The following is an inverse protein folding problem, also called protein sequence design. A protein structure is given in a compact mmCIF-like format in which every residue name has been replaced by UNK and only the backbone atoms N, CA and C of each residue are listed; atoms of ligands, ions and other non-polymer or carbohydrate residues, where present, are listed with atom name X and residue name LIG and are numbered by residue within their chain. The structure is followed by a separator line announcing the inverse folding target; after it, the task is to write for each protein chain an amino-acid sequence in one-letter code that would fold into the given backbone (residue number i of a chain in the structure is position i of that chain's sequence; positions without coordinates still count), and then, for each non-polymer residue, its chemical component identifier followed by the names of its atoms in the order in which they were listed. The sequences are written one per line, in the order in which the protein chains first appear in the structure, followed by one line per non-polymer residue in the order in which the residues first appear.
data_IF_673880830812
#
_entry.id   IF_673880830812
#
_cell.length_a   1.000
_cell.length_b   1.000
_cell.length_c   1.000
_cell.angle_alpha   90.00
_cell.angle_beta   90.00
_cell.angle_gamma   90.00
#
_symmetry.space_group_name_H-M   'P 1'
#
loop_
_entity.id
_entity.type
_entity.pdbx_description
1 polymer ?
2 non-polymer ?
3 non-polymer ?
4 water ?
#
# COMPACT_ATOMS: atom_id res chain seq x y z
N UNK A 1 19.47 -5.84 16.58
CA UNK A 1 19.71 -6.84 15.50
C UNK A 1 20.01 -8.21 16.11
N UNK A 2 19.87 -9.26 15.30
CA UNK A 2 20.25 -10.64 15.68
C UNK A 2 19.10 -11.36 16.38
N UNK A 3 17.88 -10.80 16.38
CA UNK A 3 16.66 -11.44 16.93
C UNK A 3 15.42 -10.99 16.13
N UNK A 4 14.38 -11.84 16.15
CA UNK A 4 13.04 -11.56 15.60
C UNK A 4 12.05 -11.44 16.75
N UNK A 5 11.11 -10.51 16.66
CA UNK A 5 9.98 -10.40 17.62
C UNK A 5 8.68 -10.47 16.83
N UNK A 6 7.87 -11.48 17.18
CA UNK A 6 6.63 -11.91 16.48
C UNK A 6 5.59 -12.16 17.56
N UNK A 7 4.44 -11.48 17.49
CA UNK A 7 3.42 -11.43 18.56
C UNK A 7 4.06 -11.27 19.93
N UNK A 8 4.82 -10.20 20.14
CA UNK A 8 5.42 -9.82 21.44
C UNK A 8 6.55 -10.73 21.92
N UNK A 9 6.78 -11.90 21.32
CA UNK A 9 7.86 -12.84 21.78
C UNK A 9 9.15 -12.57 21.00
N UNK A 10 10.26 -12.50 21.71
CA UNK A 10 11.60 -12.19 21.16
C UNK A 10 12.39 -13.49 21.05
N UNK A 11 12.92 -13.81 19.88
CA UNK A 11 13.67 -15.07 19.64
C UNK A 11 15.04 -14.69 19.10
N UNK A 12 16.09 -15.20 19.73
CA UNK A 12 17.44 -15.14 19.14
C UNK A 12 17.33 -15.78 17.78
N UNK A 13 18.05 -15.27 16.78
CA UNK A 13 18.02 -15.85 15.43
C UNK A 13 19.22 -15.34 14.64
N UNK A 14 19.61 -16.11 13.63
CA UNK A 14 20.58 -15.79 12.55
C UNK A 14 20.02 -16.42 11.29
N UNK A 15 20.68 -16.25 10.14
CA UNK A 15 20.05 -16.57 8.83
C UNK A 15 19.95 -18.07 8.66
N UNK A 16 20.78 -18.82 9.36
CA UNK A 16 20.80 -20.30 9.34
C UNK A 16 19.50 -20.86 9.93
N UNK A 17 18.89 -20.10 10.82
CA UNK A 17 17.59 -20.45 11.46
C UNK A 17 16.43 -20.37 10.47
N UNK A 18 16.63 -19.88 9.23
CA UNK A 18 15.51 -19.65 8.28
C UNK A 18 15.70 -20.51 7.05
N UNK A 19 14.62 -21.19 6.67
CA UNK A 19 14.51 -22.01 5.45
C UNK A 19 13.99 -21.10 4.33
N UNK A 20 14.75 -21.06 3.24
CA UNK A 20 14.50 -20.19 2.08
C UNK A 20 13.44 -20.91 1.25
N UNK A 21 12.27 -20.31 1.15
CA UNK A 21 11.11 -20.87 0.40
C UNK A 21 10.99 -20.20 -0.96
N UNK A 22 11.91 -19.32 -1.33
CA UNK A 22 12.01 -18.84 -2.72
C UNK A 22 11.73 -17.35 -2.84
N UNK A 23 12.11 -16.77 -3.97
CA UNK A 23 11.98 -15.31 -4.28
C UNK A 23 10.48 -14.95 -4.29
N UNK A 24 10.13 -13.75 -3.83
CA UNK A 24 8.79 -13.18 -4.10
C UNK A 24 8.98 -12.00 -5.04
N UNK A 25 8.31 -12.06 -6.20
CA UNK A 25 8.42 -11.04 -7.26
C UNK A 25 7.60 -9.82 -6.91
N UNK A 26 8.05 -9.07 -5.90
CA UNK A 26 7.45 -7.81 -5.39
C UNK A 26 7.83 -6.65 -6.31
N UNK A 27 8.49 -6.94 -7.45
CA UNK A 27 8.83 -5.98 -8.51
C UNK A 27 9.79 -4.93 -7.99
N UNK A 28 10.80 -5.34 -7.23
CA UNK A 28 11.92 -4.48 -6.74
C UNK A 28 13.20 -4.99 -7.43
N UNK A 29 14.29 -4.21 -7.36
CA UNK A 29 15.63 -4.62 -7.88
C UNK A 29 16.50 -5.10 -6.70
N UNK A 30 15.86 -5.46 -5.58
CA UNK A 30 16.49 -6.19 -4.46
C UNK A 30 15.83 -7.55 -4.23
N UNK A 31 16.61 -8.55 -3.85
CA UNK A 31 16.10 -9.90 -3.51
C UNK A 31 15.22 -9.78 -2.27
N UNK A 32 13.99 -10.27 -2.36
CA UNK A 32 13.11 -10.52 -1.18
C UNK A 32 12.75 -12.02 -1.21
N UNK A 33 12.99 -12.68 -0.10
CA UNK A 33 12.76 -14.14 0.07
C UNK A 33 11.56 -14.35 0.99
N UNK A 34 10.74 -15.34 0.67
CA UNK A 34 9.80 -15.94 1.63
C UNK A 34 10.61 -16.95 2.41
N UNK A 35 10.53 -16.90 3.74
CA UNK A 35 11.40 -17.76 4.56
C UNK A 35 10.60 -18.28 5.76
N UNK A 36 10.93 -19.49 6.19
CA UNK A 36 10.26 -20.12 7.35
C UNK A 36 11.25 -20.08 8.49
N UNK A 37 10.87 -19.45 9.60
CA UNK A 37 11.63 -19.44 10.86
C UNK A 37 11.48 -20.81 11.53
N UNK A 38 12.56 -21.60 11.59
CA UNK A 38 12.53 -23.02 12.05
C UNK A 38 12.03 -23.08 13.49
N UNK A 39 12.48 -22.17 14.35
CA UNK A 39 12.10 -22.16 15.79
C UNK A 39 10.56 -22.16 15.97
N UNK A 40 9.77 -21.51 15.11
CA UNK A 40 8.32 -21.31 15.36
C UNK A 40 7.41 -21.69 14.19
N UNK A 41 7.95 -21.92 12.99
CA UNK A 41 7.11 -22.21 11.80
C UNK A 41 6.48 -20.95 11.21
N UNK A 42 6.71 -19.76 11.75
CA UNK A 42 6.30 -18.49 11.10
C UNK A 42 6.98 -18.34 9.71
N UNK A 43 6.18 -17.96 8.72
CA UNK A 43 6.63 -17.63 7.34
C UNK A 43 6.66 -16.11 7.21
N UNK A 44 7.78 -15.59 6.74
CA UNK A 44 8.10 -14.15 6.80
C UNK A 44 8.73 -13.76 5.47
N UNK A 45 8.80 -12.47 5.23
CA UNK A 45 9.46 -11.88 4.06
C UNK A 45 10.83 -11.42 4.57
N UNK A 46 11.88 -11.73 3.85
CA UNK A 46 13.25 -11.33 4.26
C UNK A 46 13.86 -10.63 3.05
N UNK A 47 14.15 -9.34 3.22
CA UNK A 47 14.99 -8.60 2.25
C UNK A 47 16.47 -8.93 2.48
N UNK A 48 17.19 -9.19 1.40
CA UNK A 48 18.65 -9.41 1.45
C UNK A 48 19.30 -8.23 0.73
N UNK A 49 19.94 -7.36 1.50
CA UNK A 49 20.71 -6.21 0.96
C UNK A 49 22.20 -6.54 1.05
N UNK A 50 22.81 -6.75 -0.12
CA UNK A 50 24.23 -7.12 -0.29
C UNK A 50 25.07 -5.85 -0.15
N UNK A 51 26.14 -5.95 0.63
CA UNK A 51 27.13 -4.88 0.84
C UNK A 51 27.64 -4.41 -0.52
N UNK A 52 27.91 -5.34 -1.46
CA UNK A 52 28.35 -5.06 -2.85
C UNK A 52 27.18 -4.59 -3.74
N UNK A 53 25.99 -4.42 -3.20
CA UNK A 53 24.80 -4.18 -4.04
C UNK A 53 24.78 -2.76 -4.58
N UNK A 54 23.83 -2.52 -5.47
CA UNK A 54 23.52 -1.21 -6.11
C UNK A 54 23.33 -0.11 -5.05
N UNK A 55 23.93 1.05 -5.23
CA UNK A 55 24.02 2.06 -4.14
C UNK A 55 22.70 2.81 -4.01
N UNK A 56 22.02 3.04 -5.14
CA UNK A 56 20.69 3.68 -5.19
C UNK A 56 19.69 2.82 -4.42
N UNK A 57 19.62 1.52 -4.76
CA UNK A 57 18.74 0.52 -4.13
C UNK A 57 19.00 0.51 -2.62
N UNK A 58 20.26 0.37 -2.20
CA UNK A 58 20.61 0.18 -0.76
C UNK A 58 20.12 1.41 0.01
N UNK A 59 20.38 2.60 -0.54
CA UNK A 59 20.02 3.88 0.12
C UNK A 59 18.51 3.93 0.38
N UNK A 60 17.71 3.53 -0.60
CA UNK A 60 16.23 3.67 -0.46
C UNK A 60 15.74 2.58 0.47
N UNK A 61 16.35 1.38 0.40
CA UNK A 61 15.98 0.28 1.35
C UNK A 61 16.20 0.80 2.78
N UNK A 62 17.30 1.50 3.05
CA UNK A 62 17.65 1.92 4.44
C UNK A 62 16.73 3.08 4.84
N UNK A 63 16.40 3.98 3.92
CA UNK A 63 15.49 5.13 4.23
C UNK A 63 14.09 4.57 4.55
N UNK A 64 13.61 3.61 3.78
CA UNK A 64 12.30 2.95 4.06
C UNK A 64 12.37 2.24 5.42
N UNK A 65 13.44 1.46 5.68
CA UNK A 65 13.60 0.72 6.97
C UNK A 65 13.55 1.70 8.13
N UNK A 66 14.14 2.86 7.97
CA UNK A 66 14.21 3.87 9.06
C UNK A 66 12.79 4.22 9.49
N UNK A 67 11.88 4.41 8.53
CA UNK A 67 10.48 4.78 8.81
C UNK A 67 9.76 3.58 9.42
N UNK A 68 9.94 2.40 8.86
CA UNK A 68 9.24 1.18 9.36
C UNK A 68 9.62 0.91 10.84
N UNK A 69 10.92 0.93 11.17
CA UNK A 69 11.44 0.71 12.54
C UNK A 69 10.79 1.68 13.54
N UNK A 70 10.49 2.92 13.13
CA UNK A 70 9.82 3.88 14.05
C UNK A 70 8.30 3.84 13.90
N UNK A 71 7.69 2.88 13.18
CA UNK A 71 6.22 2.90 12.93
C UNK A 71 5.53 1.71 13.61
N UNK A 72 6.14 1.15 14.66
CA UNK A 72 5.64 -0.03 15.42
C UNK A 72 4.24 0.24 15.98
N UNK A 73 3.86 1.50 16.24
CA UNK A 73 2.54 1.82 16.84
C UNK A 73 1.51 2.16 15.74
N UNK A 74 1.78 1.95 14.45
CA UNK A 74 0.72 2.12 13.41
C UNK A 74 0.27 0.73 12.98
N UNK A 75 -0.99 0.33 13.25
CA UNK A 75 -1.48 -0.98 12.84
C UNK A 75 -1.63 -1.11 11.30
N UNK A 76 -1.41 -0.04 10.55
CA UNK A 76 -1.76 0.03 9.11
C UNK A 76 -0.53 0.14 8.21
N UNK A 77 0.65 -0.04 8.80
CA UNK A 77 1.93 -0.05 8.08
C UNK A 77 2.58 -1.42 8.31
N UNK A 78 3.09 -2.06 7.25
CA UNK A 78 3.71 -3.41 7.37
C UNK A 78 4.91 -3.30 8.30
N UNK A 79 5.08 -4.29 9.16
CA UNK A 79 5.99 -4.23 10.33
C UNK A 79 7.25 -5.03 10.03
N UNK A 80 8.33 -4.60 10.66
CA UNK A 80 9.67 -5.24 10.60
C UNK A 80 9.77 -6.08 11.86
N UNK A 81 10.09 -7.37 11.74
CA UNK A 81 10.22 -8.28 12.91
C UNK A 81 11.66 -8.23 13.45
N UNK A 82 12.61 -7.83 12.61
CA UNK A 82 14.02 -7.77 13.02
C UNK A 82 14.99 -7.71 11.87
N UNK A 83 16.28 -7.62 12.19
CA UNK A 83 17.35 -7.47 11.19
C UNK A 83 18.51 -8.37 11.61
N UNK A 84 19.22 -8.89 10.62
CA UNK A 84 20.52 -9.56 10.82
C UNK A 84 21.55 -8.86 9.98
N UNK A 85 22.72 -8.62 10.59
CA UNK A 85 23.86 -7.97 9.90
C UNK A 85 25.03 -8.94 9.90
N UNK A 86 25.51 -9.30 8.71
CA UNK A 86 26.71 -10.14 8.54
C UNK A 86 27.75 -9.27 7.85
N UNK A 87 28.94 -9.83 7.69
CA UNK A 87 30.07 -9.12 7.03
C UNK A 87 29.69 -8.76 5.59
N UNK A 88 28.75 -9.46 4.92
CA UNK A 88 28.48 -9.27 3.46
C UNK A 88 27.02 -8.87 3.16
N UNK A 89 26.13 -8.92 4.14
CA UNK A 89 24.67 -8.75 3.89
C UNK A 89 24.01 -8.08 5.10
N UNK A 90 22.86 -7.46 4.83
CA UNK A 90 21.83 -7.12 5.84
C UNK A 90 20.57 -7.86 5.43
N UNK A 91 19.99 -8.62 6.35
CA UNK A 91 18.68 -9.27 6.13
C UNK A 91 17.66 -8.51 6.96
N UNK A 92 16.58 -8.10 6.31
CA UNK A 92 15.47 -7.37 6.97
C UNK A 92 14.22 -8.25 6.99
N UNK A 93 13.81 -8.68 8.17
CA UNK A 93 12.65 -9.58 8.30
C UNK A 93 11.39 -8.71 8.46
N UNK A 94 10.45 -8.91 7.52
CA UNK A 94 9.16 -8.19 7.42
C UNK A 94 8.02 -9.19 7.53
N UNK A 95 6.92 -8.70 8.10
CA UNK A 95 5.56 -9.24 7.94
C UNK A 95 5.34 -9.71 6.48
N UNK A 96 4.96 -10.98 6.27
CA UNK A 96 4.62 -11.50 4.91
C UNK A 96 3.16 -11.13 4.58
N UNK A 97 2.89 -10.35 3.56
CA UNK A 97 1.47 -10.10 3.18
C UNK A 97 1.12 -11.05 2.02
N UNK A 98 -0.17 -11.13 1.64
CA UNK A 98 -0.65 -12.11 0.65
C UNK A 98 -0.34 -11.63 -0.75
N UNK A 99 -0.52 -10.33 -0.98
CA UNK A 99 -0.47 -9.70 -2.31
C UNK A 99 -0.73 -8.20 -2.17
N UNK A 100 -0.57 -7.48 -3.28
CA UNK A 100 -0.77 -6.01 -3.43
C UNK A 100 -2.12 -5.80 -4.17
N UNK A 101 -2.73 -4.62 -4.06
CA UNK A 101 -4.10 -4.42 -4.59
C UNK A 101 -4.01 -4.51 -6.11
N UNK A 102 -2.85 -4.13 -6.67
CA UNK A 102 -2.59 -4.19 -8.12
C UNK A 102 -2.74 -5.65 -8.57
N UNK A 103 -2.11 -6.60 -7.87
CA UNK A 103 -2.16 -8.03 -8.26
C UNK A 103 -3.54 -8.60 -7.99
N UNK A 104 -4.15 -8.17 -6.90
CA UNK A 104 -5.48 -8.66 -6.53
C UNK A 104 -6.47 -8.31 -7.65
N UNK A 105 -6.41 -7.09 -8.13
CA UNK A 105 -7.28 -6.62 -9.24
C UNK A 105 -7.00 -7.46 -10.50
N UNK A 106 -5.74 -7.71 -10.87
CA UNK A 106 -5.35 -8.60 -12.02
C UNK A 106 -5.97 -9.98 -11.85
N UNK A 107 -5.85 -10.56 -10.69
CA UNK A 107 -6.40 -11.91 -10.48
C UNK A 107 -7.93 -11.91 -10.50
N UNK A 108 -8.59 -10.92 -9.88
CA UNK A 108 -10.07 -10.83 -9.80
C UNK A 108 -10.66 -10.79 -11.22
N UNK A 109 -10.05 -10.01 -12.13
CA UNK A 109 -10.56 -9.72 -13.49
C UNK A 109 -11.90 -8.99 -13.38
N UNK A 110 -12.02 -8.10 -12.39
CA UNK A 110 -13.25 -7.34 -12.18
C UNK A 110 -13.20 -6.47 -10.93
N UNK A 111 -14.33 -5.77 -10.66
CA UNK A 111 -14.47 -4.91 -9.51
C UNK A 111 -14.12 -5.59 -8.18
N UNK A 112 -13.53 -4.82 -7.28
CA UNK A 112 -13.44 -5.20 -5.85
C UNK A 112 -14.62 -4.55 -5.12
N UNK A 113 -15.43 -5.34 -4.34
CA UNK A 113 -16.60 -4.83 -3.65
C UNK A 113 -16.33 -3.64 -2.70
N UNK A 114 -17.33 -2.77 -2.60
CA UNK A 114 -17.28 -1.51 -1.83
C UNK A 114 -16.89 -1.85 -0.39
N UNK A 115 -17.38 -2.94 0.18
CA UNK A 115 -17.15 -3.21 1.62
C UNK A 115 -15.67 -3.52 1.87
N UNK A 116 -14.99 -4.14 0.91
CA UNK A 116 -13.52 -4.36 0.97
C UNK A 116 -12.78 -3.01 0.81
N UNK A 117 -13.22 -2.18 -0.12
CA UNK A 117 -12.59 -0.86 -0.38
C UNK A 117 -12.82 0.06 0.82
N UNK A 118 -13.89 -0.13 1.57
CA UNK A 118 -14.13 0.65 2.80
C UNK A 118 -13.09 0.34 3.85
N UNK A 119 -12.82 -0.94 4.10
CA UNK A 119 -11.81 -1.33 5.11
C UNK A 119 -10.44 -0.86 4.59
N UNK A 120 -10.22 -0.93 3.27
CA UNK A 120 -8.94 -0.48 2.64
C UNK A 120 -8.78 1.04 2.84
N UNK A 121 -9.85 1.79 2.66
CA UNK A 121 -9.78 3.26 2.74
C UNK A 121 -9.42 3.67 4.18
N UNK A 122 -10.07 3.08 5.18
CA UNK A 122 -9.79 3.41 6.59
C UNK A 122 -8.29 3.20 6.82
N UNK A 123 -7.79 2.01 6.49
CA UNK A 123 -6.40 1.59 6.78
C UNK A 123 -5.42 2.53 6.11
N UNK A 124 -5.62 2.83 4.83
CA UNK A 124 -4.59 3.58 4.06
C UNK A 124 -4.62 5.04 4.46
N UNK A 125 -5.80 5.62 4.63
CA UNK A 125 -5.87 7.03 5.11
C UNK A 125 -5.20 7.13 6.48
N UNK A 126 -5.48 6.22 7.40
CA UNK A 126 -4.89 6.28 8.76
C UNK A 126 -3.38 6.13 8.64
N UNK A 127 -2.90 5.28 7.73
CA UNK A 127 -1.46 5.05 7.54
C UNK A 127 -0.84 6.36 7.07
N UNK A 128 -1.43 7.01 6.05
CA UNK A 128 -0.82 8.19 5.41
C UNK A 128 -0.84 9.36 6.40
N UNK A 129 -1.88 9.42 7.21
CA UNK A 129 -2.08 10.46 8.27
C UNK A 129 -1.05 10.24 9.39
N UNK A 130 -0.91 9.00 9.86
CA UNK A 130 0.18 8.56 10.81
C UNK A 130 1.55 8.97 10.24
N UNK A 131 1.86 8.68 8.99
CA UNK A 131 3.17 9.01 8.38
C UNK A 131 3.43 10.53 8.49
N UNK A 132 2.44 11.34 8.11
CA UNK A 132 2.56 12.81 8.05
C UNK A 132 2.66 13.39 9.47
N UNK A 133 1.75 13.03 10.37
CA UNK A 133 1.63 13.63 11.71
C UNK A 133 2.78 13.16 12.61
N UNK A 134 3.22 11.91 12.49
CA UNK A 134 4.23 11.36 13.43
C UNK A 134 5.62 11.58 12.87
N UNK A 135 5.83 11.50 11.56
CA UNK A 135 7.21 11.39 11.00
C UNK A 135 7.46 12.52 10.02
N UNK A 136 6.47 13.40 9.79
CA UNK A 136 6.55 14.49 8.80
C UNK A 136 6.70 13.98 7.38
N UNK A 137 6.27 12.73 7.09
CA UNK A 137 6.53 12.13 5.74
C UNK A 137 5.31 12.39 4.86
N UNK A 138 5.53 12.96 3.70
CA UNK A 138 4.55 12.97 2.57
C UNK A 138 4.89 11.78 1.68
N UNK A 139 4.01 10.78 1.56
CA UNK A 139 4.31 9.49 0.87
C UNK A 139 4.66 9.70 -0.62
N UNK A 140 3.85 10.49 -1.35
CA UNK A 140 4.08 10.95 -2.73
C UNK A 140 3.93 9.83 -3.77
N UNK A 141 3.52 8.61 -3.42
CA UNK A 141 3.36 7.55 -4.47
C UNK A 141 2.27 6.56 -4.04
N UNK A 142 1.07 7.07 -3.81
CA UNK A 142 -0.08 6.23 -3.39
C UNK A 142 -0.64 5.60 -4.66
N UNK A 143 -0.84 4.28 -4.65
CA UNK A 143 -1.33 3.51 -5.83
C UNK A 143 -1.56 2.07 -5.39
N UNK A 144 -2.32 1.27 -6.17
CA UNK A 144 -2.64 -0.10 -5.77
C UNK A 144 -1.46 -1.01 -5.46
N UNK A 145 -0.31 -0.76 -6.06
CA UNK A 145 0.87 -1.63 -5.84
C UNK A 145 1.43 -1.43 -4.43
N UNK A 146 1.11 -0.31 -3.78
CA UNK A 146 1.59 0.01 -2.42
C UNK A 146 0.53 -0.30 -1.37
N UNK A 147 -0.53 -1.01 -1.73
CA UNK A 147 -1.60 -1.41 -0.76
C UNK A 147 -1.54 -2.93 -0.63
N UNK A 148 -1.21 -3.44 0.55
CA UNK A 148 -1.02 -4.89 0.80
C UNK A 148 -2.22 -5.47 1.52
N UNK A 149 -2.54 -6.73 1.21
CA UNK A 149 -3.63 -7.49 1.85
C UNK A 149 -3.10 -8.85 2.23
N UNK A 150 -3.67 -9.46 3.25
CA UNK A 150 -3.33 -10.87 3.59
C UNK A 150 -4.60 -11.67 3.92
N UNK A 151 -4.41 -12.98 4.10
CA UNK A 151 -5.50 -13.98 4.28
C UNK A 151 -6.09 -13.85 5.70
N UNK A 152 -5.44 -13.11 6.59
CA UNK A 152 -6.02 -12.74 7.92
C UNK A 152 -6.86 -11.46 7.79
N UNK A 153 -6.94 -10.83 6.63
CA UNK A 153 -7.91 -9.74 6.42
C UNK A 153 -7.30 -8.37 6.74
N UNK A 154 -6.01 -8.34 7.02
CA UNK A 154 -5.23 -7.13 7.29
C UNK A 154 -4.99 -6.40 5.95
N UNK A 155 -5.04 -5.08 6.01
CA UNK A 155 -4.75 -4.16 4.87
C UNK A 155 -3.76 -3.14 5.40
N UNK A 156 -2.59 -3.04 4.77
CA UNK A 156 -1.48 -2.21 5.26
C UNK A 156 -0.83 -1.51 4.10
N UNK A 157 -0.30 -0.34 4.40
CA UNK A 157 0.55 0.41 3.48
C UNK A 157 1.88 -0.34 3.39
N UNK A 158 2.34 -0.50 2.18
CA UNK A 158 3.62 -1.14 1.90
C UNK A 158 4.80 -0.29 2.39
N UNK A 159 5.96 -0.92 2.62
CA UNK A 159 7.20 -0.19 3.01
C UNK A 159 7.87 0.42 1.78
N UNK A 160 7.48 0.03 0.57
CA UNK A 160 8.19 0.47 -0.66
C UNK A 160 7.97 1.97 -0.89
N UNK A 161 9.05 2.74 -0.79
CA UNK A 161 9.03 4.21 -0.92
C UNK A 161 8.27 4.88 0.22
N UNK A 162 8.13 4.22 1.37
CA UNK A 162 7.32 4.77 2.48
C UNK A 162 8.08 5.94 3.11
N UNK A 163 9.36 6.14 2.78
CA UNK A 163 10.12 7.30 3.31
C UNK A 163 9.74 8.57 2.51
N UNK A 164 8.98 8.45 1.42
CA UNK A 164 8.71 9.62 0.55
C UNK A 164 9.91 9.89 -0.35
N UNK A 165 10.43 11.11 -0.35
CA UNK A 165 11.68 11.49 -1.06
C UNK A 165 11.45 11.60 -2.57
N UNK A 178 5.01 5.36 -13.12
CA UNK A 178 3.92 6.03 -13.88
C UNK A 178 3.58 7.39 -13.25
N UNK A 179 2.76 8.16 -13.98
CA UNK A 179 2.12 9.42 -13.57
C UNK A 179 0.60 9.26 -13.68
N UNK A 180 0.15 8.03 -13.85
CA UNK A 180 -1.27 7.65 -13.85
C UNK A 180 -2.01 8.19 -12.60
N UNK A 181 -1.33 8.29 -11.46
CA UNK A 181 -1.94 8.66 -10.15
C UNK A 181 -1.58 10.10 -9.73
N UNK A 182 -0.96 10.88 -10.62
CA UNK A 182 -0.48 12.22 -10.25
C UNK A 182 -1.62 13.24 -10.26
N UNK A 183 -1.69 14.05 -9.21
CA UNK A 183 -2.65 15.15 -8.99
C UNK A 183 -2.37 16.29 -9.95
N UNK A 184 -3.44 17.00 -10.37
CA UNK A 184 -3.34 18.13 -11.30
C UNK A 184 -2.27 19.14 -10.92
N UNK A 185 -2.17 19.51 -9.63
CA UNK A 185 -1.24 20.56 -9.13
C UNK A 185 0.20 20.01 -9.08
N UNK A 186 0.38 18.69 -9.10
CA UNK A 186 1.75 18.13 -9.24
C UNK A 186 2.15 18.11 -10.71
N UNK A 187 1.18 17.97 -11.63
CA UNK A 187 1.49 18.01 -13.07
C UNK A 187 1.88 19.45 -13.42
N UNK A 188 1.08 20.41 -12.96
CA UNK A 188 1.26 21.84 -13.27
C UNK A 188 1.15 22.69 -12.00
N UNK A 189 2.29 22.93 -11.30
CA UNK A 189 2.26 23.65 -10.02
C UNK A 189 1.45 24.95 -10.01
N UNK A 190 0.90 25.38 -8.86
CA UNK A 190 -0.21 26.34 -8.83
C UNK A 190 0.17 27.83 -8.87
N UNK A 198 2.79 18.59 -0.41
CA UNK A 198 1.43 18.74 0.15
C UNK A 198 0.69 17.39 0.09
N UNK A 199 0.14 16.93 1.22
CA UNK A 199 -0.59 15.62 1.34
C UNK A 199 -1.84 15.58 0.44
N UNK A 200 -2.35 16.71 -0.02
CA UNK A 200 -3.59 16.70 -0.85
C UNK A 200 -3.33 16.00 -2.19
N UNK A 201 -2.11 16.01 -2.72
CA UNK A 201 -1.79 15.28 -3.98
C UNK A 201 -1.96 13.76 -3.76
N UNK A 202 -1.63 13.24 -2.57
CA UNK A 202 -1.80 11.78 -2.24
C UNK A 202 -3.29 11.47 -2.06
N UNK A 203 -4.09 12.45 -1.66
CA UNK A 203 -5.56 12.27 -1.49
C UNK A 203 -6.15 12.04 -2.89
N UNK A 204 -5.72 12.82 -3.86
CA UNK A 204 -6.08 12.63 -5.30
C UNK A 204 -5.69 11.22 -5.75
N UNK A 205 -4.46 10.79 -5.47
CA UNK A 205 -3.97 9.45 -5.91
C UNK A 205 -4.87 8.37 -5.31
N UNK A 206 -5.24 8.52 -4.04
CA UNK A 206 -6.15 7.59 -3.37
C UNK A 206 -7.49 7.51 -4.10
N UNK A 207 -8.05 8.65 -4.50
CA UNK A 207 -9.29 8.71 -5.26
C UNK A 207 -9.17 7.94 -6.58
N UNK A 208 -8.09 8.14 -7.34
CA UNK A 208 -7.90 7.39 -8.62
C UNK A 208 -7.77 5.88 -8.33
N UNK A 209 -6.98 5.48 -7.34
CA UNK A 209 -6.87 4.08 -6.88
C UNK A 209 -8.26 3.50 -6.54
N UNK A 210 -9.10 4.21 -5.79
CA UNK A 210 -10.44 3.67 -5.42
C UNK A 210 -11.30 3.48 -6.67
N UNK A 211 -11.29 4.41 -7.62
CA UNK A 211 -12.15 4.29 -8.82
C UNK A 211 -11.67 3.07 -9.62
N UNK A 212 -10.37 2.96 -9.80
CA UNK A 212 -9.73 1.84 -10.53
C UNK A 212 -10.13 0.50 -9.88
N UNK A 213 -10.01 0.37 -8.58
CA UNK A 213 -10.29 -0.92 -7.87
C UNK A 213 -11.81 -1.19 -7.84
N UNK A 214 -12.64 -0.16 -7.68
CA UNK A 214 -14.12 -0.30 -7.58
C UNK A 214 -14.68 -0.78 -8.92
N UNK A 215 -14.11 -0.30 -10.03
CA UNK A 215 -14.60 -0.55 -11.43
C UNK A 215 -13.87 -1.71 -12.08
N UNK A 216 -12.69 -2.06 -11.59
CA UNK A 216 -11.72 -2.92 -12.30
C UNK A 216 -11.22 -2.30 -13.58
N UNK A 217 -11.26 -0.97 -13.73
CA UNK A 217 -10.80 -0.24 -14.96
C UNK A 217 -10.00 0.98 -14.51
N UNK A 218 -8.74 1.10 -14.90
CA UNK A 218 -8.01 2.36 -14.62
C UNK A 218 -8.73 3.49 -15.35
N UNK A 219 -9.11 4.62 -14.69
CA UNK A 219 -10.03 5.60 -15.28
C UNK A 219 -9.51 6.36 -16.52
N UNK A 220 -8.20 6.31 -16.84
CA UNK A 220 -7.61 6.84 -18.11
C UNK A 220 -6.91 5.70 -18.89
N UNK A 221 -7.65 4.66 -19.31
CA UNK A 221 -7.09 3.34 -19.77
C UNK A 221 -6.60 3.41 -21.23
N UNK A 222 -7.26 4.19 -22.09
CA UNK A 222 -6.99 4.23 -23.56
C UNK A 222 -5.78 5.11 -23.89
N UNK A 223 -5.02 5.56 -22.89
CA UNK A 223 -3.83 6.41 -23.07
C UNK A 223 -2.69 5.51 -23.49
N UNK A 224 -1.90 5.92 -24.48
CA UNK A 224 -0.75 5.16 -25.05
C UNK A 224 0.57 5.59 -24.40
N UNK A 225 0.63 6.77 -23.77
CA UNK A 225 1.87 7.31 -23.13
C UNK A 225 1.49 7.98 -21.83
N UNK A 226 2.47 8.14 -20.95
CA UNK A 226 2.34 8.79 -19.63
C UNK A 226 1.97 10.26 -19.86
N UNK A 227 2.53 10.93 -20.87
CA UNK A 227 2.17 12.36 -21.10
C UNK A 227 0.68 12.46 -21.48
N UNK A 228 0.13 11.53 -22.26
CA UNK A 228 -1.29 11.55 -22.66
C UNK A 228 -2.15 11.46 -21.41
N UNK A 229 -1.75 10.63 -20.45
CA UNK A 229 -2.51 10.51 -19.16
C UNK A 229 -2.49 11.87 -18.48
N UNK A 230 -1.34 12.52 -18.40
CA UNK A 230 -1.25 13.84 -17.73
C UNK A 230 -2.18 14.84 -18.40
N UNK A 231 -2.27 14.83 -19.73
CA UNK A 231 -3.15 15.74 -20.49
C UNK A 231 -4.62 15.46 -20.09
N UNK A 232 -4.99 14.21 -19.92
CA UNK A 232 -6.41 13.94 -19.54
C UNK A 232 -6.71 14.41 -18.09
N UNK A 233 -5.76 14.23 -17.17
CA UNK A 233 -5.92 14.66 -15.76
C UNK A 233 -6.25 16.16 -15.78
N UNK A 234 -5.52 16.94 -16.57
CA UNK A 234 -5.70 18.42 -16.63
C UNK A 234 -6.90 18.83 -17.48
N UNK A 235 -7.16 18.20 -18.62
CA UNK A 235 -8.16 18.70 -19.61
C UNK A 235 -9.55 18.12 -19.33
N UNK A 236 -9.67 16.97 -18.68
CA UNK A 236 -10.97 16.28 -18.52
C UNK A 236 -11.50 16.53 -17.12
N UNK A 237 -12.79 16.31 -16.97
CA UNK A 237 -13.50 16.22 -15.66
C UNK A 237 -12.85 15.11 -14.80
N UNK A 238 -12.83 15.25 -13.47
CA UNK A 238 -12.32 14.16 -12.63
C UNK A 238 -13.13 12.92 -12.94
N UNK A 239 -12.53 11.72 -12.93
CA UNK A 239 -13.30 10.48 -13.04
C UNK A 239 -14.37 10.33 -11.93
N UNK A 240 -15.48 9.68 -12.24
CA UNK A 240 -16.62 9.42 -11.32
C UNK A 240 -16.72 7.93 -11.05
N UNK A 241 -17.21 7.50 -9.89
CA UNK A 241 -17.73 6.12 -9.75
C UNK A 241 -18.97 6.04 -10.65
N UNK A 242 -19.17 4.95 -11.42
CA UNK A 242 -20.42 4.82 -12.17
C UNK A 242 -21.62 4.89 -11.20
N UNK A 243 -22.76 5.34 -11.72
CA UNK A 243 -23.98 5.61 -10.94
C UNK A 243 -24.82 4.35 -10.74
N UNK A 244 -24.57 3.31 -11.55
CA UNK A 244 -25.47 2.15 -11.73
C UNK A 244 -24.79 0.83 -11.31
N UNK A 245 -23.90 0.87 -10.30
CA UNK A 245 -23.24 -0.32 -9.76
C UNK A 245 -23.61 -0.51 -8.30
N UNK A 246 -24.61 0.24 -7.81
CA UNK A 246 -25.13 0.12 -6.43
C UNK A 246 -24.18 0.69 -5.40
N UNK A 247 -23.25 1.56 -5.77
CA UNK A 247 -22.35 2.19 -4.78
C UNK A 247 -23.19 3.03 -3.82
N UNK A 248 -22.89 2.95 -2.53
CA UNK A 248 -23.52 3.84 -1.53
C UNK A 248 -23.25 5.32 -1.89
N UNK A 249 -24.20 6.20 -1.53
CA UNK A 249 -24.00 7.66 -1.55
C UNK A 249 -22.73 8.06 -0.80
N UNK A 250 -22.39 7.41 0.31
CA UNK A 250 -21.17 7.76 1.09
C UNK A 250 -19.91 7.55 0.22
N UNK A 251 -19.82 6.44 -0.48
CA UNK A 251 -18.63 6.06 -1.28
C UNK A 251 -18.50 7.03 -2.45
N UNK A 252 -19.61 7.35 -3.11
CA UNK A 252 -19.58 8.30 -4.26
C UNK A 252 -19.11 9.66 -3.79
N UNK A 253 -19.56 10.06 -2.63
CA UNK A 253 -19.22 11.38 -2.07
C UNK A 253 -17.74 11.36 -1.65
N UNK A 254 -17.30 10.31 -0.97
CA UNK A 254 -15.86 10.17 -0.58
C UNK A 254 -14.95 10.33 -1.80
N UNK A 255 -15.25 9.63 -2.89
CA UNK A 255 -14.42 9.69 -4.12
C UNK A 255 -14.55 11.08 -4.73
N UNK A 256 -15.74 11.66 -4.77
CA UNK A 256 -15.92 13.00 -5.38
C UNK A 256 -15.05 14.02 -4.63
N UNK A 257 -15.01 13.96 -3.31
CA UNK A 257 -14.14 14.82 -2.46
C UNK A 257 -12.66 14.57 -2.76
N UNK A 258 -12.21 13.31 -2.79
CA UNK A 258 -10.78 12.99 -3.09
C UNK A 258 -10.38 13.62 -4.43
N UNK A 259 -11.25 13.50 -5.43
CA UNK A 259 -10.97 13.93 -6.83
C UNK A 259 -11.46 15.36 -7.06
N UNK A 260 -11.36 16.22 -6.05
CA UNK A 260 -11.53 17.68 -6.20
C UNK A 260 -10.34 18.21 -6.98
N UNK A 261 -10.57 18.73 -8.18
CA UNK A 261 -9.47 19.07 -9.10
C UNK A 261 -8.68 20.23 -8.52
N UNK A 262 -9.36 21.24 -7.99
CA UNK A 262 -8.68 22.40 -7.34
C UNK A 262 -8.22 21.96 -5.95
N UNK A 263 -6.92 21.83 -5.76
CA UNK A 263 -6.31 21.22 -4.55
C UNK A 263 -6.62 22.05 -3.30
N UNK A 264 -6.83 23.36 -3.45
CA UNK A 264 -7.13 24.25 -2.30
C UNK A 264 -8.52 23.94 -1.72
N UNK A 265 -9.38 23.23 -2.46
CA UNK A 265 -10.72 22.78 -1.97
C UNK A 265 -10.68 21.29 -1.63
N UNK A 266 -9.55 20.61 -1.86
CA UNK A 266 -9.53 19.13 -1.70
C UNK A 266 -9.29 18.84 -0.23
N UNK A 267 -10.04 17.94 0.41
CA UNK A 267 -9.81 17.69 1.84
C UNK A 267 -8.45 17.08 2.19
N UNK A 268 -8.00 17.41 3.40
CA UNK A 268 -6.83 16.82 4.07
C UNK A 268 -7.30 15.56 4.80
N UNK A 269 -6.34 14.77 5.26
CA UNK A 269 -6.63 13.46 5.89
C UNK A 269 -7.54 13.68 7.12
N UNK A 270 -7.28 14.68 7.97
CA UNK A 270 -8.06 14.90 9.24
C UNK A 270 -9.53 15.12 8.87
N UNK A 271 -9.80 15.86 7.81
CA UNK A 271 -11.15 16.00 7.23
C UNK A 271 -11.69 14.69 6.62
N UNK A 272 -10.92 13.98 5.80
CA UNK A 272 -11.43 12.69 5.25
C UNK A 272 -11.77 11.75 6.39
N UNK A 273 -11.00 11.77 7.48
CA UNK A 273 -11.21 10.83 8.62
C UNK A 273 -12.55 11.07 9.31
N UNK A 274 -13.19 12.21 9.07
CA UNK A 274 -14.57 12.49 9.57
C UNK A 274 -15.62 12.11 8.54
N UNK A 275 -15.22 11.71 7.35
CA UNK A 275 -16.22 11.44 6.30
C UNK A 275 -17.11 10.27 6.72
N UNK A 276 -18.35 10.34 6.31
CA UNK A 276 -19.40 9.33 6.58
C UNK A 276 -18.94 7.93 6.11
N UNK A 277 -18.25 7.83 4.97
CA UNK A 277 -17.71 6.54 4.44
C UNK A 277 -16.74 5.88 5.43
N UNK A 278 -15.80 6.65 5.95
CA UNK A 278 -14.78 6.13 6.91
C UNK A 278 -15.43 5.77 8.25
N UNK A 279 -16.33 6.60 8.77
CA UNK A 279 -17.10 6.31 10.02
C UNK A 279 -17.82 4.97 9.88
N UNK A 280 -18.52 4.75 8.76
CA UNK A 280 -19.22 3.47 8.55
C UNK A 280 -18.22 2.31 8.72
N UNK A 281 -17.07 2.37 8.05
CA UNK A 281 -16.16 1.21 7.88
C UNK A 281 -15.21 1.10 9.06
N UNK A 282 -15.16 2.10 9.93
CA UNK A 282 -14.40 1.97 11.20
C UNK A 282 -15.07 0.93 12.11
N UNK A 283 -16.39 0.81 12.04
CA UNK A 283 -17.18 0.01 13.00
C UNK A 283 -17.87 -1.15 12.30
N UNK A 284 -18.15 -1.06 11.01
CA UNK A 284 -18.90 -2.13 10.30
C UNK A 284 -18.04 -3.38 10.33
N UNK A 285 -18.68 -4.52 10.55
CA UNK A 285 -18.02 -5.84 10.52
C UNK A 285 -17.95 -6.27 9.05
N UNK A 286 -16.74 -6.47 8.55
CA UNK A 286 -16.54 -6.96 7.16
C UNK A 286 -15.56 -8.12 7.26
N UNK A 287 -15.92 -9.29 6.76
CA UNK A 287 -15.03 -10.46 6.78
C UNK A 287 -14.15 -10.38 5.54
N UNK A 288 -13.12 -9.53 5.63
CA UNK A 288 -12.10 -9.33 4.57
C UNK A 288 -11.34 -10.66 4.39
N UNK A 289 -10.99 -11.34 5.48
CA UNK A 289 -10.17 -12.58 5.44
C UNK A 289 -10.86 -13.63 4.55
N UNK A 290 -12.15 -13.93 4.78
CA UNK A 290 -12.81 -15.01 4.01
C UNK A 290 -13.02 -14.54 2.56
N UNK A 291 -13.45 -13.30 2.34
CA UNK A 291 -13.49 -12.75 0.96
C UNK A 291 -12.15 -13.02 0.27
N UNK A 292 -11.04 -12.63 0.90
CA UNK A 292 -9.68 -12.72 0.32
C UNK A 292 -9.32 -14.18 0.00
N UNK A 293 -9.56 -15.11 0.92
CA UNK A 293 -9.20 -16.54 0.69
C UNK A 293 -10.03 -17.09 -0.48
N UNK A 294 -11.34 -16.85 -0.47
CA UNK A 294 -12.29 -17.12 -1.58
C UNK A 294 -11.74 -16.62 -2.92
N UNK A 295 -11.40 -15.34 -3.04
CA UNK A 295 -10.90 -14.77 -4.33
C UNK A 295 -9.67 -15.56 -4.76
N UNK A 296 -8.78 -15.84 -3.80
CA UNK A 296 -7.54 -16.61 -4.04
C UNK A 296 -7.89 -18.05 -4.45
N UNK A 297 -9.06 -18.56 -4.07
CA UNK A 297 -9.50 -19.95 -4.34
C UNK A 297 -10.07 -20.02 -5.76
N UNK A 298 -11.12 -19.25 -6.02
CA UNK A 298 -11.75 -18.98 -7.35
C UNK A 298 -10.73 -18.55 -8.41
N UNK A 299 -9.42 -18.46 -8.13
CA UNK A 299 -8.45 -17.89 -9.11
C UNK A 299 -7.12 -18.66 -9.09
N UNK A 300 -7.09 -19.90 -8.59
CA UNK A 300 -5.99 -20.87 -8.88
C UNK A 300 -6.25 -21.50 -10.25
#
# INVERSE_FOLDING_TARGET
TGYLTIGGQRYQAEINDLENLGEMGSGTCGQVWKMRFRKTGHVIAVKQMRRSGNKEENKRILMDLDVVLKSHDCPYIVQCFGTFITNTDVFIAMELMGTSAEKLKKRMQGPIPERILGKMTVAIVKALYYLKEKHGVIHRDVKPSNILLDERGQIKLCDFGISGRLVDSKAKTRSAGCAAYMAPERIDPPDPTKPDYDIRADVWSLGISLVELATGQFPYKNCKTDFEVLTKVLQEEPPLLPGHMGFSGDFQSFVKDCLTKDHRKRPKYNKLLEHSFIKRYETLEVDVASWFKDVMAKTESPRTSGVLSQPHLPFFRHHHHHH
#
